data_IF_855012686363
#
_entry.id   IF_855012686363
#
_cell.length_a   1.000
_cell.length_b   1.000
_cell.length_c   1.000
_cell.angle_alpha   90.00
_cell.angle_beta   90.00
_cell.angle_gamma   90.00
#
_symmetry.space_group_name_H-M   'P 1'
#
loop_
_entity.id
_entity.type
_entity.pdbx_description
1 polymer ?
#
# COMPACT_ATOMS: atom_id res chain seq x y z
N UNK A 1 -27.21 -10.78 -3.28
CA UNK A 1 -25.74 -11.24 -3.31
C UNK A 1 -24.33 -10.28 -4.34
N UNK A 2 -23.06 -10.21 -3.10
CA UNK A 2 -22.22 -9.49 -2.99
C UNK A 2 -21.96 -9.82 -4.67
N UNK A 3 -21.67 -8.72 -5.39
CA UNK A 3 -20.72 -9.04 -6.83
C UNK A 3 -19.48 -9.07 -6.93
N UNK A 4 -19.04 -8.97 -6.14
CA UNK A 4 -17.65 -8.92 -5.75
C UNK A 4 -16.96 -10.36 -6.48
N UNK A 5 -16.31 -10.68 -7.85
CA UNK A 5 -14.94 -11.53 -7.54
C UNK A 5 -13.46 -11.03 -7.50
N UNK A 6 -13.09 -11.41 -8.64
CA UNK A 6 -11.55 -10.99 -8.05
C UNK A 6 -11.38 -9.42 -7.82
N UNK A 7 -10.43 -8.59 -7.08
CA UNK A 7 -10.20 -7.54 -6.40
C UNK A 7 -9.11 -6.55 -7.54
N UNK A 8 -9.15 -5.44 -7.51
CA UNK A 8 -8.08 -4.85 -8.80
C UNK A 8 -7.20 -5.01 -8.68
N UNK A 9 -6.15 -4.87 -9.30
CA UNK A 9 -5.11 -4.72 -9.42
C UNK A 9 -4.52 -2.94 -8.92
N UNK A 10 -3.44 -3.25 -8.46
CA UNK A 10 -2.48 -1.87 -7.99
C UNK A 10 -1.30 -1.88 -8.28
N UNK A 11 -1.28 -0.79 -9.58
CA UNK A 11 0.33 -0.94 -10.47
C UNK A 11 1.55 -0.30 -8.90
N UNK A 12 2.39 -1.34 -8.95
CA UNK A 12 3.45 -0.81 -7.87
C UNK A 12 2.94 -0.92 -6.52
N UNK A 13 1.92 -2.15 -6.17
CA UNK A 13 1.58 -2.25 -5.12
C UNK A 13 1.36 -4.14 -5.07
N UNK A 14 0.89 -4.09 -3.44
CA UNK A 14 1.07 -5.95 -3.66
C UNK A 14 -0.24 -5.49 -2.52
N UNK A 15 -1.07 -7.14 -2.37
CA UNK A 15 -2.07 -6.80 -1.80
C UNK A 15 -1.40 -7.68 -0.12
N UNK A 16 -1.48 -6.97 1.22
CA UNK A 16 -0.82 -7.13 2.46
C UNK A 16 -2.03 -8.07 2.82
N UNK A 17 -2.92 -7.94 2.79
CA UNK A 17 -4.21 -8.82 3.65
C UNK A 17 -5.58 -9.46 2.51
N UNK A 18 -6.22 -10.45 2.59
CA UNK A 18 -7.49 -10.53 1.66
C UNK A 18 -8.63 -11.06 2.36
N UNK A 19 -9.86 -10.93 2.74
CA UNK A 19 -10.78 -11.72 2.85
C UNK A 19 -11.77 -11.84 2.06
N UNK A 20 -12.71 -12.64 2.12
CA UNK A 20 -14.26 -12.69 1.86
C UNK A 20 -15.23 -11.12 1.77
N UNK A 21 -14.48 -10.35 2.07
CA UNK A 21 -15.02 -8.76 2.02
C UNK A 21 -14.39 -7.67 1.81
N UNK A 22 -13.23 -7.86 2.11
CA UNK A 22 -12.08 -6.85 2.37
C UNK A 22 -11.09 -6.97 1.97
N UNK A 23 -9.90 -6.36 1.26
CA UNK A 23 -9.19 -6.44 0.74
C UNK A 23 -8.00 -4.97 1.17
N UNK A 24 -6.64 -5.51 1.11
CA UNK A 24 -5.81 -4.75 2.22
C UNK A 24 -4.52 -4.28 1.35
N UNK A 25 -4.04 -3.74 0.59
CA UNK A 25 -3.25 -2.93 -0.39
C UNK A 25 -2.08 -2.47 0.66
N UNK A 26 -0.91 -3.09 -0.09
CA UNK A 26 0.78 -2.04 0.63
C UNK A 26 1.33 -2.03 -0.51
N UNK A 27 2.51 -0.48 -0.96
CA UNK A 27 2.58 -0.29 -1.89
C UNK A 27 4.48 -0.82 -2.02
N UNK A 28 4.79 -1.17 -2.91
CA UNK A 28 6.35 -2.09 -3.08
C UNK A 28 7.43 -0.76 -2.58
N UNK A 29 8.28 -1.00 -2.14
CA UNK A 29 9.18 0.24 -2.07
C UNK A 29 9.92 0.99 -2.85
N UNK A 30 9.82 2.51 -2.24
CA UNK A 30 9.87 3.10 -2.98
C UNK A 30 8.61 4.04 -3.73
N UNK A 31 7.46 3.31 -3.35
CA UNK A 31 5.93 4.32 -3.54
C UNK A 31 5.44 3.97 -2.11
N UNK A 32 5.08 5.35 -2.27
CA UNK A 32 3.66 5.62 -0.96
C UNK A 32 2.40 5.31 -1.30
N UNK A 33 1.60 4.95 -0.33
CA UNK A 33 -0.15 4.77 -0.75
C UNK A 33 -0.60 5.77 -0.84
N UNK A 34 -1.39 6.17 -1.44
CA UNK A 34 -2.26 7.90 -1.97
C UNK A 34 -3.72 7.35 -1.69
N UNK A 35 -4.56 7.56 -1.02
CA UNK A 35 -6.01 7.22 -0.81
C UNK A 35 -6.34 5.87 0.37
N UNK A 36 -7.50 5.04 0.60
CA UNK A 36 -7.71 4.12 1.54
C UNK A 36 -6.99 3.08 1.33
N UNK A 37 -5.81 2.37 2.11
CA UNK A 37 -5.06 1.29 1.84
C UNK A 37 -6.13 0.32 1.69
N UNK A 38 -7.75 0.61 2.69
CA UNK A 38 -8.41 -0.62 2.83
C UNK A 38 -9.98 -0.88 1.40
N UNK A 39 -10.08 -1.62 1.11
CA UNK A 39 -11.25 -1.61 0.38
C UNK A 39 -12.58 -2.78 0.27
N UNK A 40 -13.61 -2.16 0.89
CA UNK A 40 -14.71 -3.63 0.96
C UNK A 40 -15.54 -3.84 -0.11
N UNK A 41 -15.91 -5.01 -0.10
CA UNK A 41 -16.86 -5.39 -1.05
C UNK A 41 -17.86 -4.95 -0.64
N UNK A 42 -19.16 -4.43 -1.64
CA UNK A 42 -19.88 -3.79 -1.55
C UNK A 42 -20.97 -4.19 -2.31
N UNK A 43 -22.66 -4.24 -2.52
CA UNK A 43 -23.48 -4.55 -3.66
C UNK A 43 -23.30 -3.75 -4.92
N UNK A 44 -22.48 -2.84 -4.97
CA UNK A 44 -21.77 -2.27 -6.10
C UNK A 44 -20.35 -2.82 -6.63
N UNK A 45 -19.70 -4.07 -5.72
CA UNK A 45 -18.52 -4.03 -5.91
C UNK A 45 -17.61 -3.48 -5.21
N UNK A 46 -16.52 -4.17 -5.82
CA UNK A 46 -15.14 -3.06 -4.64
C UNK A 46 -15.31 -1.77 -5.03
N UNK A 47 -15.05 -1.32 -3.74
CA UNK A 47 -14.58 0.02 -3.60
C UNK A 47 -13.49 0.64 -4.34
N UNK A 48 -13.17 2.05 -4.27
CA UNK A 48 -12.22 2.62 -5.12
C UNK A 48 -10.57 2.13 -4.58
N UNK A 49 -9.93 1.39 -5.82
CA UNK A 49 -8.67 0.90 -5.16
C UNK A 49 -7.11 2.24 -4.75
N UNK A 50 -6.50 2.00 -3.91
CA UNK A 50 -5.75 3.39 -4.25
C UNK A 50 -4.56 3.18 -5.25
N UNK A 51 -3.57 4.28 -4.79
CA UNK A 51 -2.84 4.18 -5.79
C UNK A 51 -1.30 4.22 -5.04
N UNK A 52 -0.05 3.86 -5.94
CA UNK A 52 0.87 3.83 -5.19
C UNK A 52 2.14 4.68 -6.05
N UNK A 53 2.47 5.71 -5.47
CA UNK A 53 3.05 7.01 -6.30
C UNK A 53 4.52 6.79 -5.72
N UNK A 54 5.49 7.48 -6.58
CA UNK A 54 6.35 7.62 -6.10
C UNK A 54 7.10 8.61 -5.78
N UNK A 55 7.74 7.52 -4.43
CA UNK A 55 8.27 9.03 -3.23
C UNK A 55 9.39 9.57 -3.52
N UNK A 56 8.94 11.00 -3.85
CA UNK A 56 9.79 12.25 -4.66
C UNK A 56 10.50 13.15 -3.79
N UNK A 57 10.71 12.49 -2.45
CA UNK A 57 10.77 12.85 -1.29
C UNK A 57 12.26 12.27 -1.55
N UNK A 58 13.63 13.73 -1.20
CA UNK A 58 15.23 13.41 -0.82
C UNK A 58 15.38 12.57 0.71
N UNK A 59 13.96 11.95 1.64
CA UNK A 59 14.29 11.68 2.76
C UNK A 59 12.98 10.49 2.75
N UNK A 60 13.27 9.27 2.45
CA UNK A 60 12.40 8.25 2.94
C UNK A 60 13.65 7.23 2.24
N UNK A 61 13.88 6.28 3.23
CA UNK A 61 14.32 5.30 2.89
C UNK A 61 13.62 4.11 3.01
N UNK A 62 14.22 3.05 1.78
CA UNK A 62 13.73 1.81 2.03
C UNK A 62 14.01 1.06 2.86
N UNK A 63 12.67 0.43 3.63
CA UNK A 63 12.76 -0.25 4.45
C UNK A 63 12.54 -1.60 4.76
N UNK A 64 13.93 -2.28 4.06
CA UNK A 64 13.80 -4.01 3.61
C UNK A 64 15.60 -3.88 4.66
N UNK A 65 14.97 -4.05 5.82
CA UNK A 65 15.94 -4.67 6.72
C UNK A 65 16.11 -5.86 6.51
N UNK A 66 17.07 -6.15 5.91
CA UNK A 66 18.15 -7.68 5.20
C UNK A 66 19.55 -7.59 6.31
N UNK A 67 19.34 -7.66 8.07
CA UNK A 67 20.27 -7.97 8.75
C UNK A 67 21.27 -6.71 9.22
N UNK A 68 21.10 -6.23 10.04
CA UNK A 68 21.54 -6.05 11.28
C UNK A 68 22.38 -4.54 11.65
N UNK A 69 21.72 -3.12 10.34
CA UNK A 69 21.79 -1.77 10.12
C UNK A 69 20.42 -0.85 9.99
N UNK A 70 19.65 -0.72 10.93
CA UNK A 70 18.80 -0.05 10.71
C UNK A 70 19.03 1.48 10.32
N UNK A 71 19.72 1.88 9.03
CA UNK A 71 20.09 3.29 9.12
C UNK A 71 18.83 4.06 8.32
N UNK A 72 18.70 4.88 9.88
CA UNK A 72 17.21 5.86 9.61
C UNK A 72 18.26 7.29 9.59
N UNK A 73 17.88 7.89 8.22
CA UNK A 73 18.17 9.06 8.12
C UNK A 73 17.04 10.04 7.55
N UNK A 74 16.72 10.95 7.91
CA UNK A 74 17.30 11.77 9.17
C UNK A 74 16.18 12.70 9.74
N UNK A 75 15.84 13.02 10.95
CA UNK A 75 15.53 14.31 11.45
C UNK A 75 15.63 14.15 12.89
N UNK A 76 16.98 14.34 12.85
CA UNK A 76 17.52 15.19 14.36
C UNK A 76 18.35 16.47 13.34
N UNK A 77 18.44 17.84 13.52
CA UNK A 77 18.81 18.67 13.47
C UNK A 77 17.97 20.63 13.01
N UNK A 78 17.08 20.50 13.52
CA UNK A 78 16.81 21.68 13.85
C UNK A 78 16.72 22.40 15.35
#
# INVERSE_FOLDING_TARGET
>A
MSKCGEYPTVLNGKIASNTSTTVEYECLGGFYISGDPRINCTNSGWGTAPTCSVIRDEINIFRECLQVECVVVTVLFR
#
